data_IF_535679739137
#
_entry.id   IF_535679739137
#
_cell.length_a   1.000
_cell.length_b   1.000
_cell.length_c   1.000
_cell.angle_alpha   90.00
_cell.angle_beta   90.00
_cell.angle_gamma   90.00
#
_symmetry.space_group_name_H-M   'P 1'
#
loop_
_entity.id
_entity.type
_entity.pdbx_description
1 polymer ?
#
# COMPACT_ATOMS: atom_id res chain seq x y z
N UNK A 1 20.25 -9.22 6.50
CA UNK A 1 19.46 -8.36 6.86
C UNK A 1 19.98 -7.19 7.49
N UNK A 2 20.14 -5.87 7.00
CA UNK A 2 21.45 -5.46 7.65
C UNK A 2 21.13 -4.44 8.18
N UNK A 3 20.02 -3.48 8.50
CA UNK A 3 19.64 -2.73 9.04
C UNK A 3 18.29 -2.65 10.41
N UNK A 4 18.85 -2.10 11.46
CA UNK A 4 17.82 -1.80 12.39
C UNK A 4 16.98 -0.75 12.24
N UNK A 5 15.92 -0.65 13.07
CA UNK A 5 15.23 0.99 13.41
C UNK A 5 15.42 0.92 15.00
N UNK A 6 15.32 1.82 15.66
CA UNK A 6 15.18 2.31 16.89
C UNK A 6 13.52 2.13 17.23
N UNK A 7 13.72 1.10 18.30
CA UNK A 7 12.11 1.18 19.34
C UNK A 7 11.55 2.75 18.78
N UNK A 8 11.90 3.93 19.59
CA UNK A 8 11.52 5.00 19.49
C UNK A 8 11.01 5.58 18.35
N UNK A 9 11.48 5.28 17.27
CA UNK A 9 11.02 5.39 15.72
C UNK A 9 9.76 4.83 14.77
N UNK A 10 9.26 3.75 16.20
CA UNK A 10 8.15 2.76 15.61
C UNK A 10 6.91 3.90 15.95
N UNK A 11 6.01 3.96 15.34
CA UNK A 11 5.85 2.72 13.70
C UNK A 11 6.48 4.24 12.82
N UNK A 12 7.17 3.12 12.02
CA UNK A 12 7.45 3.67 10.81
C UNK A 12 7.02 4.27 9.86
N UNK A 13 6.61 5.14 9.06
CA UNK A 13 5.40 5.38 7.82
C UNK A 13 6.34 6.07 6.67
N UNK A 14 6.70 5.41 5.84
CA UNK A 14 6.83 5.78 4.36
C UNK A 14 5.69 5.97 3.77
N UNK A 15 5.90 6.65 2.45
CA UNK A 15 5.20 6.88 1.38
C UNK A 15 5.99 7.03 0.18
N UNK A 16 6.16 6.27 -1.00
CA UNK A 16 6.54 6.51 -2.15
C UNK A 16 5.73 6.47 -3.44
N UNK A 17 6.34 7.38 -4.21
CA UNK A 17 6.05 7.55 -5.49
C UNK A 17 6.44 6.71 -6.52
N UNK A 18 6.24 5.44 -7.58
CA UNK A 18 6.99 4.74 -8.34
C UNK A 18 6.58 4.35 -9.43
N UNK A 19 6.98 3.90 -10.56
CA UNK A 19 6.27 3.17 -11.55
C UNK A 19 6.83 1.81 -11.55
N UNK A 20 5.33 0.60 -11.70
CA UNK A 20 5.23 -0.54 -11.42
C UNK A 20 5.68 -0.95 -12.78
N UNK A 21 6.19 -2.32 -13.29
CA UNK A 21 6.34 -3.53 -13.92
C UNK A 21 5.62 -4.69 -13.58
N UNK A 22 4.25 -5.16 -14.19
CA UNK A 22 4.01 -6.42 -14.48
C UNK A 22 3.59 -7.16 -15.47
N UNK A 23 4.25 -8.11 -15.52
CA UNK A 23 4.43 -9.24 -16.74
C UNK A 23 2.85 -9.95 -17.22
N UNK A 24 1.71 -9.68 -15.96
CA UNK A 24 0.72 -9.86 -16.85
C UNK A 24 0.41 -11.23 -17.60
N UNK A 25 1.39 -12.25 -17.34
CA UNK A 25 1.19 -13.91 -18.34
C UNK A 25 0.09 -14.29 -18.23
N UNK A 26 -0.93 -14.13 -17.92
CA UNK A 26 -2.43 -14.86 -17.66
C UNK A 26 -3.10 -14.20 -18.80
N UNK A 27 -2.71 -14.29 -20.22
CA UNK A 27 -3.21 -13.09 -20.73
C UNK A 27 -5.13 -13.08 -21.34
N UNK A 28 -5.67 -13.62 -20.43
CA UNK A 28 -6.74 -13.65 -21.37
C UNK A 28 -8.73 -12.72 -20.74
N UNK A 29 -7.68 -11.96 -19.45
CA UNK A 29 -8.99 -10.83 -18.69
C UNK A 29 -9.02 -9.68 -19.31
N UNK A 30 -8.39 -8.74 -19.75
CA UNK A 30 -8.42 -7.73 -20.17
C UNK A 30 -8.02 -7.03 -21.30
N UNK A 31 -7.75 -7.43 -22.56
CA UNK A 31 -6.96 -6.69 -23.73
C UNK A 31 -7.11 -5.55 -23.68
N UNK A 32 -7.88 -4.60 -23.42
CA UNK A 32 -8.05 -3.42 -23.79
C UNK A 32 -8.35 -2.63 -22.46
N UNK A 33 -8.34 -0.90 -22.10
CA UNK A 33 -8.03 0.12 -21.60
C UNK A 33 -7.01 -0.38 -20.82
N UNK A 34 -7.29 0.61 -20.03
CA UNK A 34 -6.44 1.04 -18.91
C UNK A 34 -6.36 0.14 -17.33
N UNK A 35 -7.14 -0.57 -17.15
CA UNK A 35 -7.25 -1.32 -16.09
C UNK A 35 -6.15 -2.18 -15.37
N UNK A 36 -5.59 -3.26 -16.69
CA UNK A 36 -4.34 -4.11 -16.84
C UNK A 36 -4.14 -3.80 -17.25
N UNK A 37 -2.51 -3.50 -17.06
CA UNK A 37 -1.32 -2.48 -17.98
C UNK A 37 -0.14 -3.17 -17.28
N UNK A 38 1.03 -3.19 -17.88
CA UNK A 38 2.59 -3.75 -18.02
C UNK A 38 3.11 -2.50 -17.00
N UNK A 39 2.71 -1.45 -17.07
CA UNK A 39 3.20 -0.10 -16.77
C UNK A 39 2.60 0.66 -15.86
N UNK A 40 2.45 1.04 -14.66
CA UNK A 40 1.69 1.94 -13.85
C UNK A 40 2.68 2.58 -13.10
N UNK A 41 2.19 4.22 -12.55
CA UNK A 41 2.77 5.17 -11.49
C UNK A 41 1.25 4.48 -10.24
N UNK A 42 2.24 4.13 -9.57
CA UNK A 42 1.50 3.75 -7.83
C UNK A 42 2.18 4.52 -6.83
N UNK A 43 0.99 5.34 -5.94
CA UNK A 43 2.07 5.57 -4.63
C UNK A 43 1.61 4.38 -3.53
N UNK A 44 2.80 4.30 -2.93
CA UNK A 44 2.92 3.05 -2.06
C UNK A 44 3.09 3.34 -0.49
N UNK A 45 1.97 3.30 0.71
CA UNK A 45 2.29 3.41 2.26
C UNK A 45 2.77 2.17 2.64
N UNK A 46 4.24 2.37 3.30
CA UNK A 46 4.55 0.93 3.81
C UNK A 46 5.11 1.53 5.08
N UNK A 47 4.90 0.28 6.23
CA UNK A 47 4.96 0.64 7.46
C UNK A 47 5.69 -0.50 8.36
N UNK A 48 6.84 0.06 9.11
CA UNK A 48 7.51 -0.87 10.31
C UNK A 48 7.09 -0.28 11.31
N UNK A 49 6.64 -1.51 12.40
CA UNK A 49 5.98 -0.89 13.29
C UNK A 49 6.57 -2.41 14.35
N UNK A 50 6.09 -2.04 15.54
CA UNK A 50 7.03 -2.99 17.01
C UNK A 50 6.20 -4.13 17.00
N UNK A 51 6.43 -5.23 18.25
CA UNK A 51 5.79 -6.29 18.03
C UNK A 51 5.86 -6.70 19.64
N UNK A 52 5.52 -5.56 20.81
CA UNK A 52 5.68 -5.54 22.33
C UNK A 52 4.38 -6.29 22.40
N UNK A 53 3.37 -5.64 21.95
CA UNK A 53 1.93 -6.13 22.64
C UNK A 53 1.25 -7.27 21.46
N UNK A 54 2.06 -7.54 20.18
CA UNK A 54 1.34 -8.25 19.21
C UNK A 54 -0.05 -7.73 18.19
N UNK A 55 -0.55 -6.68 18.45
CA UNK A 55 -1.38 -5.88 18.06
C UNK A 55 -1.21 -5.21 17.05
N UNK A 56 0.23 -4.18 17.25
CA UNK A 56 0.62 -2.88 16.66
C UNK A 56 0.45 -3.16 14.97
N UNK A 57 0.94 -3.91 14.28
CA UNK A 57 0.63 -4.51 12.93
C UNK A 57 -0.41 -4.65 11.96
N UNK A 58 -1.59 -5.10 13.27
CA UNK A 58 -3.15 -4.66 12.72
C UNK A 58 -3.45 -3.37 12.96
N UNK A 59 -3.46 -2.75 14.31
CA UNK A 59 -3.36 -1.20 14.08
C UNK A 59 -2.92 -0.36 12.91
N UNK A 60 -1.58 -0.95 13.07
CA UNK A 60 -0.98 -0.12 11.28
C UNK A 60 -1.68 -0.21 10.25
N UNK A 61 -2.35 -1.70 9.93
CA UNK A 61 -2.67 -2.03 8.58
C UNK A 61 -4.45 -0.94 8.77
N UNK A 62 -4.74 -1.60 9.65
CA UNK A 62 -6.54 -0.57 10.10
C UNK A 62 -6.48 1.03 9.92
N UNK A 63 -5.23 1.96 10.33
CA UNK A 63 -5.05 2.80 9.74
C UNK A 63 -4.51 3.13 8.74
N UNK A 64 -3.89 2.16 7.61
CA UNK A 64 -4.05 2.37 6.23
C UNK A 64 -5.05 2.19 5.58
N UNK A 65 -6.21 1.00 6.19
CA UNK A 65 -7.13 0.63 5.23
C UNK A 65 -7.88 2.09 5.45
N UNK A 66 -8.24 2.62 6.62
CA UNK A 66 -8.78 3.63 7.05
C UNK A 66 -8.22 5.12 5.55
N UNK A 67 -7.15 5.50 6.01
CA UNK A 67 -6.20 5.98 5.06
C UNK A 67 -6.63 6.09 3.35
N UNK A 68 -6.93 5.08 3.06
CA UNK A 68 -7.22 4.50 1.65
C UNK A 68 -9.18 4.94 1.17
N UNK A 69 -9.71 4.50 2.34
CA UNK A 69 -10.71 5.23 2.27
C UNK A 69 -11.31 6.34 2.25
N UNK A 70 -10.77 6.85 2.92
CA UNK A 70 -10.58 8.87 3.13
C UNK A 70 -10.58 8.90 1.72
N UNK A 71 -9.07 8.58 0.97
CA UNK A 71 -9.13 9.30 -0.27
C UNK A 71 -9.98 8.50 -1.38
N UNK A 72 -10.37 7.31 -1.48
CA UNK A 72 -11.62 7.74 -2.11
C UNK A 72 -12.89 8.25 -1.88
N UNK A 73 -13.43 8.55 -0.71
CA UNK A 73 -14.29 9.74 -0.18
C UNK A 73 -14.24 10.72 -0.40
N UNK A 74 -13.17 11.38 -0.49
CA UNK A 74 -12.09 12.74 -0.77
C UNK A 74 -12.85 12.70 -2.28
N UNK A 75 -12.41 12.08 -3.46
CA UNK A 75 -12.24 11.50 -4.67
C UNK A 75 -14.06 11.70 -5.20
N UNK A 76 -14.54 11.18 -4.24
CA UNK A 76 -16.37 11.08 -4.50
C UNK A 76 -16.91 9.96 -5.10
N UNK A 77 -15.68 8.90 -5.10
CA UNK A 77 -16.04 7.17 -5.56
C UNK A 77 -16.31 6.54 -4.62
N UNK A 78 -17.73 5.82 -5.11
CA UNK A 78 -18.53 4.68 -4.45
C UNK A 78 -17.72 3.54 -4.37
N UNK A 79 -17.12 3.16 -3.31
CA UNK A 79 -16.39 1.85 -2.79
C UNK A 79 -16.95 0.59 -1.49
N UNK A 80 -16.29 -0.54 -1.67
CA UNK A 80 -16.56 -1.64 -0.72
C UNK A 80 -15.44 -1.95 -0.09
#
# INVERSE_FOLDING_TARGET
>A
MDHAVQLQDLPVRVVCSSTCYRAETDTGREPWGLYRVHQFTKVEMFGVTAAERGTESEELLDEFVRLQKEIFSELGLHYR
#
